data_IF_669479715841
#
_entry.id   IF_669479715841
#
_cell.length_a   1.000
_cell.length_b   1.000
_cell.length_c   1.000
_cell.angle_alpha   90.00
_cell.angle_beta   90.00
_cell.angle_gamma   90.00
#
_symmetry.space_group_name_H-M   'P 1'
#
loop_
_entity.id
_entity.type
_entity.pdbx_description
1 polymer ?
#
# COMPACT_ATOMS: atom_id res chain seq x y z
N UNK A 1 -1.53 15.73 8.70
CA UNK A 1 -2.48 14.62 8.54
C UNK A 1 -1.49 13.29 8.31
N UNK A 2 -1.69 12.49 9.72
CA UNK A 2 -1.24 10.94 9.25
C UNK A 2 -1.84 10.00 7.99
N UNK A 3 -0.83 9.32 7.49
CA UNK A 3 -1.38 8.44 6.18
C UNK A 3 -0.64 6.94 6.69
N UNK A 4 -1.08 5.92 6.51
CA UNK A 4 0.12 4.74 6.23
C UNK A 4 0.35 4.98 4.46
N UNK A 5 1.29 4.94 4.32
CA UNK A 5 1.63 4.44 2.48
C UNK A 5 2.05 2.82 2.39
N UNK A 6 1.05 2.70 1.69
CA UNK A 6 0.75 1.16 1.03
C UNK A 6 1.51 1.03 -0.63
N UNK A 7 2.95 0.38 -0.22
CA UNK A 7 3.95 -0.02 -1.47
C UNK A 7 4.05 -1.26 -2.20
N UNK A 8 3.85 -1.30 -3.36
CA UNK A 8 3.42 -2.53 -3.44
C UNK A 8 4.16 -3.01 -5.12
N UNK A 9 4.76 -4.11 -5.06
CA UNK A 9 5.38 -4.44 -6.72
C UNK A 9 5.18 -5.95 -6.80
N UNK A 10 4.56 -5.75 -7.97
CA UNK A 10 4.27 -7.30 -8.53
C UNK A 10 4.14 -7.45 -10.21
N UNK A 11 4.13 -9.43 -10.52
CA UNK A 11 4.21 -9.42 -11.69
C UNK A 11 2.53 -8.48 -12.25
N UNK A 12 2.72 -7.97 -13.13
CA UNK A 12 1.42 -6.90 -13.70
C UNK A 12 0.69 -8.09 -14.19
N UNK A 13 -0.80 -7.77 -14.07
CA UNK A 13 -1.87 -9.10 -14.10
C UNK A 13 -3.01 -8.01 -13.77
N UNK A 14 -4.21 -8.80 -15.07
CA UNK A 14 -5.68 -8.05 -14.51
C UNK A 14 -5.86 -7.95 -13.39
N UNK A 15 -6.46 -6.85 -12.58
CA UNK A 15 -7.53 -6.79 -11.59
C UNK A 15 -6.83 -6.80 -10.14
N UNK A 16 -5.59 -6.05 -10.30
CA UNK A 16 -4.33 -6.20 -9.27
C UNK A 16 -5.40 -4.55 -8.18
N UNK A 17 -5.39 -3.41 -9.32
CA UNK A 17 -6.04 -2.49 -8.71
C UNK A 17 -7.17 -2.14 -8.08
N UNK A 18 -8.06 -3.02 -8.50
CA UNK A 18 -9.64 -3.06 -8.33
C UNK A 18 -9.36 -4.07 -6.74
N UNK A 19 -8.69 -4.89 -6.93
CA UNK A 19 -8.42 -5.83 -5.50
C UNK A 19 -7.69 -5.34 -4.69
N UNK A 20 -6.70 -4.07 -4.59
CA UNK A 20 -6.17 -3.25 -3.54
C UNK A 20 -7.22 -2.11 -3.35
N UNK A 21 -7.67 -1.58 -4.09
CA UNK A 21 -8.75 -0.25 -4.00
C UNK A 21 -10.13 -0.89 -3.16
N UNK A 22 -10.51 -2.71 -3.17
CA UNK A 22 -11.65 -3.12 -3.02
C UNK A 22 -11.46 -3.43 -1.22
N UNK A 23 -10.04 -3.72 -1.23
CA UNK A 23 -9.67 -4.47 0.59
C UNK A 23 -9.93 -2.93 0.87
N UNK A 24 -9.16 -2.07 0.74
CA UNK A 24 -9.26 -0.77 1.45
C UNK A 24 -10.65 -0.15 1.62
N UNK A 25 -11.65 -0.13 0.39
CA UNK A 25 -13.14 0.45 0.46
C UNK A 25 -14.11 -0.48 1.41
N UNK A 26 -13.63 -1.84 1.55
CA UNK A 26 -14.69 -1.98 2.33
C UNK A 26 -14.55 -2.15 4.20
N UNK A 27 -12.80 -1.44 4.39
CA UNK A 27 -12.35 -1.14 6.01
C UNK A 27 -12.52 0.47 5.30
N UNK A 28 -13.62 1.16 5.08
CA UNK A 28 -13.47 2.74 4.67
C UNK A 28 -12.48 3.59 4.69
N UNK A 29 -11.44 2.55 4.30
CA UNK A 29 -9.59 3.23 3.83
C UNK A 29 -10.34 4.51 2.74
N UNK A 30 -10.04 5.87 3.44
CA UNK A 30 -9.85 7.29 2.27
C UNK A 30 -8.40 7.00 1.77
N UNK A 31 -8.41 6.72 0.30
CA UNK A 31 -6.80 7.14 -0.72
C UNK A 31 -6.67 8.69 -0.35
N UNK A 32 -5.66 9.35 -0.41
CA UNK A 32 -5.23 10.44 -0.65
C UNK A 32 -4.67 10.45 -1.59
N UNK A 33 -4.03 9.79 -2.52
CA UNK A 33 -2.87 9.11 -2.88
C UNK A 33 -2.91 8.49 -3.50
N UNK A 34 -2.74 8.48 -4.99
CA UNK A 34 -2.59 6.79 -5.76
C UNK A 34 -1.99 7.35 -6.66
N UNK A 35 -0.44 5.93 -6.91
CA UNK A 35 0.20 6.42 -8.50
C UNK A 35 0.76 5.07 -8.73
N UNK A 36 0.07 4.45 -9.90
CA UNK A 36 0.44 3.32 -10.79
C UNK A 36 1.70 3.40 -11.66
N UNK A 37 2.29 2.04 -11.67
CA UNK A 37 3.04 2.12 -13.05
C UNK A 37 3.43 0.77 -13.55
N UNK A 38 3.00 0.82 -15.05
CA UNK A 38 3.35 -1.01 -15.36
C UNK A 38 4.84 -0.64 -16.05
N UNK A 39 5.53 -1.07 -15.74
CA UNK A 39 6.84 -1.88 -16.46
C UNK A 39 7.06 -2.44 -17.66
N UNK A 40 6.53 -1.99 -19.06
CA UNK A 40 6.52 -3.13 -20.05
C UNK A 40 7.59 -3.88 -20.51
N UNK A 41 9.04 -3.44 -20.19
CA UNK A 41 10.17 -4.34 -19.78
C UNK A 41 10.15 -5.46 -19.50
N UNK A 42 10.18 -5.19 -18.03
CA UNK A 42 9.96 -6.54 -16.92
C UNK A 42 8.88 -7.31 -16.59
N UNK A 43 8.03 -6.50 -17.11
CA UNK A 43 6.45 -7.30 -16.88
C UNK A 43 6.03 -7.21 -15.73
N UNK A 44 6.29 -5.88 -14.58
CA UNK A 44 6.04 -5.76 -13.34
C UNK A 44 5.23 -4.80 -13.39
N UNK A 45 4.66 -5.16 -12.38
CA UNK A 45 3.18 -3.75 -11.62
C UNK A 45 3.82 -2.69 -10.49
N UNK A 46 3.90 -1.53 -10.23
CA UNK A 46 4.60 -0.71 -9.42
C UNK A 46 3.20 -0.35 -8.41
N UNK A 47 3.35 0.20 -7.66
CA UNK A 47 1.44 0.60 -7.40
C UNK A 47 2.15 1.50 -5.73
N UNK A 48 1.68 2.61 -5.47
CA UNK A 48 1.84 3.37 -4.09
C UNK A 48 0.62 3.94 -3.60
N UNK A 49 -0.20 3.26 -2.69
CA UNK A 49 -1.34 4.12 -2.30
C UNK A 49 -1.09 5.11 -1.08
N UNK A 50 -1.42 5.74 -0.40
CA UNK A 50 -1.83 6.80 0.74
C UNK A 50 -2.74 6.89 1.36
N UNK A 51 -2.95 6.18 2.41
CA UNK A 51 -4.17 6.20 3.20
C UNK A 51 -4.52 7.25 4.41
N UNK A 52 -5.43 7.85 4.58
CA UNK A 52 -5.85 8.15 5.70
C UNK A 52 -5.62 7.20 6.97
N UNK A 53 -4.37 7.17 8.02
CA UNK A 53 -4.53 6.57 9.67
C UNK A 53 -5.85 6.34 9.57
N UNK A 54 -6.64 7.55 10.18
CA UNK A 54 -7.72 7.64 10.81
C UNK A 54 -9.22 7.38 10.29
N UNK A 55 -8.72 6.96 9.18
CA UNK A 55 -10.23 6.40 7.93
C UNK A 55 -10.09 4.90 8.47
N UNK A 56 -9.31 4.36 8.90
CA UNK A 56 -9.46 2.56 8.98
C UNK A 56 -9.80 2.26 10.76
N UNK A 57 -9.92 1.34 10.49
CA UNK A 57 -10.87 1.10 11.74
C UNK A 57 -9.41 0.55 12.66
N UNK A 58 -8.42 0.50 12.33
CA UNK A 58 -7.38 -0.92 12.53
C UNK A 58 -5.71 0.09 12.65
N UNK A 59 -4.73 -0.48 13.03
CA UNK A 59 -3.49 0.42 13.16
C UNK A 59 -3.07 -0.33 11.89
N UNK A 60 -1.29 -0.26 12.02
CA UNK A 60 -0.53 -0.35 10.77
C UNK A 60 -0.53 -1.99 10.95
N UNK A 61 -0.53 -2.89 12.21
CA UNK A 61 -0.25 -3.80 11.93
C UNK A 61 -2.08 -4.43 11.81
N UNK A 62 -3.05 -3.78 11.89
CA UNK A 62 -4.40 -4.11 10.81
C UNK A 62 -4.00 -4.48 9.78
N UNK A 63 -3.94 -3.31 9.23
CA UNK A 63 -3.79 -2.91 8.10
C UNK A 63 -3.05 -4.20 6.86
N UNK A 64 -1.85 -4.50 7.62
CA UNK A 64 -0.96 -5.42 7.16
C UNK A 64 -1.45 -6.82 7.10
N UNK A 65 -2.25 -6.81 8.43
CA UNK A 65 -3.31 -8.20 8.19
C UNK A 65 -4.15 -8.33 7.44
N UNK A 66 -5.21 -7.27 7.14
CA UNK A 66 -6.43 -7.34 6.47
C UNK A 66 -5.25 -7.42 4.52
N UNK A 67 -4.42 -7.09 4.31
CA UNK A 67 -3.91 -7.14 3.29
C UNK A 67 -3.29 -8.60 2.77
N UNK A 68 -2.78 -9.20 3.75
CA UNK A 68 -1.69 -10.17 3.44
C UNK A 68 -2.32 -10.87 2.42
N UNK A 69 -3.97 -11.29 2.23
CA UNK A 69 -4.15 -12.53 1.66
C UNK A 69 -4.11 -12.06 -0.18
N UNK A 70 -4.57 -10.53 -0.41
CA UNK A 70 -4.19 -9.99 -1.66
C UNK A 70 -3.22 -10.11 -1.81
N UNK A 71 -1.53 -9.98 -1.11
CA UNK A 71 -0.70 -9.48 -1.33
C UNK A 71 -0.27 -11.54 -1.51
N UNK A 72 -0.49 -11.97 -0.75
CA UNK A 72 -0.53 -13.80 -1.41
C UNK A 72 -0.83 -14.14 -2.26
N UNK A 73 -2.18 -13.45 -3.13
CA UNK A 73 -2.76 -14.50 -4.33
C UNK A 73 -2.03 -13.78 -5.69
N UNK A 74 -1.54 -12.85 -5.54
CA UNK A 74 -0.71 -11.52 -6.37
C UNK A 74 0.65 -11.61 -6.14
N UNK A 75 1.07 -12.32 -5.66
CA UNK A 75 2.87 -12.68 -5.35
C UNK A 75 3.33 -11.33 -5.04
N UNK A 76 3.04 -10.79 -4.00
CA UNK A 76 3.28 -8.75 -4.18
C UNK A 76 4.45 -9.12 -3.03
N UNK A 77 5.52 -8.41 -3.58
CA UNK A 77 6.39 -7.83 -2.87
C UNK A 77 6.03 -6.63 -2.36
N UNK A 78 5.74 -6.51 -0.53
CA UNK A 78 5.35 -4.73 -0.59
C UNK A 78 5.40 -4.94 0.85
N UNK A 79 5.46 -3.56 1.31
CA UNK A 79 5.35 -3.42 2.99
C UNK A 79 4.32 -1.94 3.07
N UNK A 80 4.20 -2.00 3.79
CA UNK A 80 3.45 -0.57 4.77
C UNK A 80 4.19 0.46 5.63
N UNK A 81 4.15 1.77 6.13
CA UNK A 81 4.79 2.76 6.35
C UNK A 81 3.70 3.56 7.07
N UNK A 82 4.30 4.44 8.12
CA UNK A 82 3.27 5.33 8.64
C UNK A 82 4.17 6.22 8.93
N UNK A 83 3.45 7.54 8.29
CA UNK A 83 3.96 9.00 7.97
C UNK A 83 4.22 9.75 9.45
N UNK A 84 3.41 9.07 10.42
CA UNK A 84 3.10 9.45 11.61
C UNK A 84 4.50 9.08 12.66
N UNK A 85 5.47 8.63 11.87
CA UNK A 85 6.13 7.81 12.83
C UNK A 85 7.52 8.97 12.17
N UNK A 86 8.38 9.32 12.99
CA UNK A 86 9.21 10.20 12.72
C UNK A 86 10.48 9.33 12.33
N UNK A 87 11.21 9.54 11.25
CA UNK A 87 12.24 9.03 10.59
C UNK A 87 12.99 9.76 10.32
N UNK A 88 13.41 9.61 11.59
CA UNK A 88 14.65 10.14 11.97
C UNK A 88 15.84 9.62 11.53
N UNK A 89 15.55 9.84 10.76
CA UNK A 89 16.16 8.95 10.66
C UNK A 89 16.78 9.35 9.55
N UNK A 90 16.71 9.83 9.03
CA UNK A 90 16.77 9.81 8.63
C UNK A 90 17.50 10.40 8.11
N UNK A 91 17.98 10.65 8.87
CA UNK A 91 18.25 11.01 8.56
C UNK A 91 19.38 10.73 8.22
N UNK A 92 19.17 10.67 8.40
CA UNK A 92 20.28 9.76 8.04
C UNK A 92 20.58 10.08 7.15
N UNK A 93 20.22 10.24 7.91
CA UNK A 93 21.09 10.53 6.99
C UNK A 93 21.92 10.88 6.53
N UNK A 94 21.71 11.11 6.90
CA UNK A 94 22.21 10.81 6.57
C UNK A 94 22.24 11.24 6.41
#
# INVERSE_FOLDING_TARGET
MRTYRLVIACPDRVGIVAKVSNVLATYNGWITEANHHSDNLSGWFFMRHEIRADSLPFDLDGLRTAFAPIAREFAMDWHVSDSGVRKKVVLMAS
#
